data_IF_692722828559
#
_entry.id   IF_692722828559
#
_cell.length_a   1.000
_cell.length_b   1.000
_cell.length_c   1.000
_cell.angle_alpha   90.00
_cell.angle_beta   90.00
_cell.angle_gamma   90.00
#
_symmetry.space_group_name_H-M   'P 1'
#
loop_
_entity.id
_entity.type
_entity.pdbx_description
1 polymer ?
#
# COMPACT_ATOMS: atom_id res chain seq x y z
N UNK A 1 -18.15 14.66 12.91
CA UNK A 1 -17.82 14.77 11.45
C UNK A 1 -16.99 13.77 10.91
N UNK A 2 -17.65 13.29 9.65
CA UNK A 2 -17.12 12.07 8.90
C UNK A 2 -15.68 12.87 8.50
N UNK A 3 -14.73 11.81 8.81
CA UNK A 3 -12.99 12.62 8.88
C UNK A 3 -12.79 12.59 6.83
N UNK A 4 -12.07 13.08 6.55
CA UNK A 4 -12.40 13.60 5.16
C UNK A 4 -11.80 11.96 4.34
N UNK A 5 -12.63 12.01 3.25
CA UNK A 5 -12.12 10.66 2.47
C UNK A 5 -10.83 10.52 1.97
N UNK A 6 -10.57 9.24 1.34
CA UNK A 6 -9.56 9.06 0.48
C UNK A 6 -8.82 10.29 -0.88
N UNK A 7 -9.78 11.28 -0.93
CA UNK A 7 -10.06 12.08 -1.86
C UNK A 7 -9.04 13.39 -1.43
N UNK A 8 -8.85 13.18 -0.56
CA UNK A 8 -8.59 14.70 0.11
C UNK A 8 -6.88 14.40 0.51
N UNK A 9 -6.28 12.99 0.69
CA UNK A 9 -5.39 12.78 1.09
C UNK A 9 -4.67 12.57 -0.59
N UNK A 10 -5.33 12.12 -1.55
CA UNK A 10 -4.70 12.40 -2.96
C UNK A 10 -4.50 13.71 -3.62
N UNK A 11 -5.61 14.78 -3.40
CA UNK A 11 -5.68 16.06 -3.73
C UNK A 11 -4.62 16.57 -3.16
N UNK A 12 -4.60 16.77 -1.53
CA UNK A 12 -3.02 17.44 -0.75
C UNK A 12 -1.73 16.91 -1.78
N UNK A 13 -1.56 15.42 -1.61
CA UNK A 13 -0.18 15.23 -2.42
C UNK A 13 0.60 15.60 -3.23
N UNK A 14 -0.88 15.68 -4.78
CA UNK A 14 -0.19 16.48 -5.96
C UNK A 14 -0.33 18.42 -5.32
N UNK A 15 -0.35 18.56 -4.74
CA UNK A 15 -0.61 20.17 -4.26
C UNK A 15 0.63 20.66 -3.42
N UNK A 16 1.16 19.67 -2.60
CA UNK A 16 2.77 19.79 -1.87
C UNK A 16 3.77 20.08 -2.77
N UNK A 17 3.23 19.93 -3.99
CA UNK A 17 4.23 20.15 -5.47
C UNK A 17 4.60 21.64 -5.60
N UNK A 18 5.52 22.78 -5.00
CA UNK A 18 5.63 23.78 -5.47
C UNK A 18 5.90 24.07 -6.96
N UNK A 19 4.40 25.19 -7.38
CA UNK A 19 4.26 25.43 -9.05
C UNK A 19 6.29 26.18 -9.17
N UNK A 20 6.51 26.02 -10.44
CA UNK A 20 7.61 26.59 -11.37
C UNK A 20 7.50 27.71 -11.13
N UNK A 21 8.87 28.23 -10.75
CA UNK A 21 9.29 29.62 -10.59
C UNK A 21 9.15 30.27 -12.01
N UNK A 22 7.98 30.79 -12.44
CA UNK A 22 8.31 31.41 -14.06
C UNK A 22 7.16 32.67 -13.53
N UNK A 23 8.20 33.97 -13.47
CA UNK A 23 7.14 35.30 -13.93
C UNK A 23 6.65 36.08 -12.70
N UNK A 24 6.85 36.81 -12.17
CA UNK A 24 7.34 38.44 -12.09
C UNK A 24 5.58 39.25 -11.74
N UNK A 25 5.36 40.42 -11.01
CA UNK A 25 4.40 40.58 -9.83
C UNK A 25 3.39 41.50 -10.63
N UNK A 26 1.70 41.07 -10.45
CA UNK A 26 0.82 41.90 -10.53
C UNK A 26 0.83 42.63 -9.02
N UNK A 27 1.16 43.72 -9.06
CA UNK A 27 0.71 44.75 -8.15
C UNK A 27 -0.87 44.56 -7.90
N UNK A 28 -0.98 44.14 -6.20
CA UNK A 28 -2.21 44.64 -5.61
C UNK A 28 -1.55 45.60 -4.23
N UNK A 29 -1.82 46.95 -4.28
CA UNK A 29 -1.77 47.46 -3.62
C UNK A 29 -2.79 46.94 -2.34
N UNK A 30 -1.82 46.67 -0.96
CA UNK A 30 -2.82 47.24 0.74
C UNK A 30 -3.99 46.30 0.75
N UNK A 31 -4.21 45.70 2.09
CA UNK A 31 -5.01 44.74 2.90
C UNK A 31 -6.18 45.29 2.86
N UNK A 32 -7.66 44.33 3.32
CA UNK A 32 -8.21 44.33 4.28
C UNK A 32 -8.06 43.19 4.71
N UNK A 33 -8.50 42.97 6.53
CA UNK A 33 -8.40 41.95 7.14
C UNK A 33 -9.45 41.06 7.25
N UNK A 34 -9.42 39.55 7.87
CA UNK A 34 -10.35 39.07 7.91
C UNK A 34 -10.76 37.80 6.84
N UNK A 35 -11.05 36.66 7.39
CA UNK A 35 -11.25 35.74 7.02
C UNK A 35 -9.92 34.61 5.55
N UNK A 36 -9.48 33.70 5.95
CA UNK A 36 -8.86 32.89 4.93
C UNK A 36 -9.88 32.00 3.95
N UNK A 37 -10.10 32.20 3.09
CA UNK A 37 -10.83 31.53 2.06
C UNK A 37 -10.57 29.77 2.40
N UNK A 38 -11.31 29.16 2.68
CA UNK A 38 -11.00 27.75 2.76
C UNK A 38 -11.42 27.73 0.46
N UNK A 39 -10.80 27.87 0.03
CA UNK A 39 -10.97 27.03 -1.03
C UNK A 39 -11.63 25.69 -1.11
N UNK A 40 -13.12 25.13 -1.89
CA UNK A 40 -13.84 24.68 -1.69
C UNK A 40 -13.18 23.49 -2.42
N UNK A 41 -13.62 22.48 -2.04
CA UNK A 41 -12.73 20.66 -2.43
C UNK A 41 -13.10 20.90 -3.96
N UNK A 42 -13.60 21.66 -4.85
CA UNK A 42 -14.52 21.53 -6.02
C UNK A 42 -13.30 22.65 -7.06
N UNK A 43 -12.82 23.59 -6.16
CA UNK A 43 -12.02 24.64 -6.69
C UNK A 43 -10.78 23.92 -7.02
N UNK A 44 -10.40 23.11 -6.15
CA UNK A 44 -8.99 22.39 -5.68
C UNK A 44 -8.79 21.22 -6.85
N UNK A 45 -9.67 20.53 -6.86
CA UNK A 45 -10.15 19.52 -8.37
C UNK A 45 -10.17 19.80 -9.73
N UNK A 46 -10.39 21.45 -9.73
CA UNK A 46 -10.24 22.35 -11.10
C UNK A 46 -8.99 22.77 -11.52
N UNK A 47 -8.58 23.03 -10.24
CA UNK A 47 -6.92 23.55 -10.64
C UNK A 47 -5.96 21.82 -11.36
N UNK A 48 -6.02 20.63 -10.69
CA UNK A 48 -5.35 19.41 -11.17
C UNK A 48 -5.79 19.49 -12.24
N UNK A 49 -7.15 19.18 -12.87
CA UNK A 49 -7.39 19.08 -14.58
C UNK A 49 -7.43 20.07 -14.78
N UNK A 50 -7.33 21.39 -14.67
CA UNK A 50 -6.25 22.53 -15.59
C UNK A 50 -5.05 22.36 -16.24
N UNK A 51 -4.19 21.77 -14.39
CA UNK A 51 -3.08 21.83 -14.72
C UNK A 51 -2.31 20.74 -15.72
N UNK A 52 -2.97 19.50 -15.82
CA UNK A 52 -3.11 18.30 -16.38
C UNK A 52 -3.34 18.87 -17.81
N UNK A 53 -4.19 19.11 -18.13
CA UNK A 53 -4.99 19.77 -19.30
C UNK A 53 -4.03 20.80 -20.42
N UNK A 54 -3.68 22.01 -19.83
CA UNK A 54 -2.44 22.86 -19.88
C UNK A 54 -1.24 22.08 -20.54
N UNK A 55 -1.14 20.87 -19.79
CA UNK A 55 0.46 20.75 -19.89
C UNK A 55 -0.15 19.97 -21.18
N UNK A 56 -0.71 18.83 -21.57
CA UNK A 56 -1.24 18.54 -22.55
C UNK A 56 -1.39 19.43 -24.20
N UNK A 57 -2.08 20.85 -23.50
CA UNK A 57 -2.11 21.77 -24.43
C UNK A 57 -0.83 22.48 -24.86
N UNK A 58 0.23 22.47 -24.42
CA UNK A 58 1.61 23.20 -24.23
C UNK A 58 2.37 22.52 -25.03
N UNK A 59 2.06 21.10 -25.48
CA UNK A 59 2.92 19.98 -26.29
C UNK A 59 4.09 19.60 -25.24
N UNK A 60 4.20 20.04 -23.75
CA UNK A 60 5.53 19.59 -22.89
C UNK A 60 5.35 18.17 -22.46
N UNK A 61 6.20 16.98 -22.16
CA UNK A 61 5.93 15.79 -21.67
C UNK A 61 5.66 16.21 -20.58
N UNK A 62 3.99 14.99 -19.69
CA UNK A 62 3.75 14.85 -18.70
C UNK A 62 4.51 14.90 -17.66
N UNK A 63 4.53 15.88 -16.08
CA UNK A 63 5.84 15.68 -15.16
C UNK A 63 5.53 14.15 -14.32
N UNK A 64 4.33 13.60 -14.42
CA UNK A 64 4.49 12.19 -14.04
C UNK A 64 3.59 11.16 -14.91
N UNK A 65 4.04 9.93 -15.14
CA UNK A 65 3.24 9.09 -16.58
C UNK A 65 2.61 7.94 -15.60
N UNK A 66 2.58 8.03 -14.26
CA UNK A 66 2.17 6.94 -13.34
C UNK A 66 1.21 7.99 -11.80
N UNK A 67 0.48 6.67 -11.21
CA UNK A 67 -0.10 7.25 -10.20
C UNK A 67 0.12 5.92 -9.51
N UNK A 68 0.40 5.45 -8.61
CA UNK A 68 0.59 4.11 -7.78
C UNK A 68 -0.47 4.21 -6.37
N UNK A 69 -1.70 2.85 -6.48
CA UNK A 69 -2.15 3.50 -5.30
C UNK A 69 -2.06 2.13 -4.33
N UNK A 70 -2.24 2.60 -2.69
CA UNK A 70 -2.30 0.51 -2.29
C UNK A 70 -4.01 1.09 -2.23
N UNK A 71 -4.73 0.08 -1.34
CA UNK A 71 -5.67 -0.24 -1.21
C UNK A 71 -6.21 0.06 0.07
N UNK A 72 -5.82 -1.09 0.89
CA UNK A 72 -6.09 -0.96 2.63
C UNK A 72 -5.86 0.44 3.07
N UNK A 73 -6.89 0.92 4.17
CA UNK A 73 -6.99 2.09 4.33
C UNK A 73 -6.63 3.52 3.24
N UNK A 74 -6.25 3.01 2.18
CA UNK A 74 -6.33 4.61 1.21
C UNK A 74 -7.26 4.77 0.30
N UNK A 75 -8.07 3.88 -0.38
CA UNK A 75 -9.23 3.60 -1.22
C UNK A 75 -10.46 4.14 -0.48
N UNK A 76 -10.58 3.98 0.73
CA UNK A 76 -10.92 3.45 1.59
C UNK A 76 -10.62 4.44 2.92
N UNK A 77 -11.98 4.73 4.19
CA UNK A 77 -11.04 5.60 5.36
C UNK A 77 -10.85 4.28 6.07
N UNK A 78 -10.04 4.56 6.94
CA UNK A 78 -9.84 3.66 8.21
C UNK A 78 -11.14 3.58 8.92
N UNK A 79 -11.76 4.06 8.93
CA UNK A 79 -13.17 4.22 9.74
C UNK A 79 -13.99 3.32 9.11
N UNK A 80 -13.98 2.53 8.37
CA UNK A 80 -14.29 1.60 7.82
C UNK A 80 -14.71 0.67 8.44
N UNK A 81 -13.48 -0.09 9.32
CA UNK A 81 -13.40 -1.04 10.28
C UNK A 81 -12.60 -2.15 9.79
N UNK A 82 -12.61 -1.71 8.45
CA UNK A 82 -12.04 -3.46 7.77
C UNK A 82 -10.95 -3.88 8.09
N UNK A 83 -9.98 -3.43 8.53
CA UNK A 83 -8.30 -3.76 8.51
C UNK A 83 -8.51 -4.54 10.08
N UNK A 84 -9.17 -3.55 10.83
CA UNK A 84 -9.44 -4.32 11.92
C UNK A 84 -9.66 -5.42 12.31
N UNK A 85 -10.68 -6.04 11.49
CA UNK A 85 -11.69 -7.49 11.10
C UNK A 85 -9.80 -8.17 10.35
N UNK A 86 -9.53 -7.51 9.15
CA UNK A 86 -8.24 -8.53 8.96
C UNK A 86 -7.42 -9.19 10.05
N UNK A 87 -7.06 -7.54 11.08
CA UNK A 87 -6.31 -8.04 12.27
C UNK A 87 -6.94 -8.94 12.89
N UNK A 88 -8.29 -9.33 13.14
CA UNK A 88 -8.62 -10.03 14.39
C UNK A 88 -8.74 -11.89 13.88
N UNK A 89 -9.18 -11.52 12.42
CA UNK A 89 -8.82 -12.78 10.98
C UNK A 89 -7.46 -13.26 11.41
N UNK A 90 -6.38 -12.57 10.95
CA UNK A 90 -4.98 -13.04 11.12
C UNK A 90 -4.87 -13.80 12.40
N UNK A 91 -4.92 -12.95 13.71
CA UNK A 91 -4.62 -13.45 15.02
C UNK A 91 -5.43 -14.81 15.62
N UNK A 92 -6.76 -14.28 14.52
CA UNK A 92 -7.41 -16.11 14.92
C UNK A 92 -6.86 -17.73 14.13
N UNK A 93 -6.11 -17.06 12.71
CA UNK A 93 -5.54 -18.21 12.23
C UNK A 93 -4.11 -18.31 12.81
N UNK A 94 -3.93 -17.54 13.27
CA UNK A 94 -2.69 -17.56 14.08
C UNK A 94 -3.02 -18.81 15.08
N UNK A 95 -3.92 -18.87 16.35
CA UNK A 95 -4.74 -19.29 17.32
C UNK A 95 -4.95 -20.69 16.59
N UNK A 96 -5.83 -20.57 15.40
CA UNK A 96 -6.38 -22.11 15.66
C UNK A 96 -5.54 -23.04 14.24
N UNK A 97 -4.94 -22.32 13.67
CA UNK A 97 -4.36 -23.10 12.59
C UNK A 97 -2.33 -23.39 12.73
N UNK A 98 -1.74 -22.62 13.15
CA UNK A 98 -0.56 -22.62 13.82
C UNK A 98 -0.51 -23.25 15.19
N UNK A 99 -1.38 -22.81 15.99
CA UNK A 99 -1.18 -23.36 17.37
C UNK A 99 -0.46 -22.49 18.41
N UNK A 100 -0.51 -21.18 17.70
CA UNK A 100 0.14 -20.03 18.64
C UNK A 100 -1.01 -19.84 19.85
N UNK A 101 -0.08 -19.41 21.04
CA UNK A 101 -1.15 -19.45 22.51
C UNK A 101 -1.88 -17.90 22.33
N UNK A 102 -3.34 -18.27 22.52
CA UNK A 102 -3.91 -17.13 22.59
C UNK A 102 -3.60 -15.77 23.14
N UNK A 103 -2.92 -15.41 24.42
CA UNK A 103 -2.80 -14.16 25.01
C UNK A 103 -1.34 -13.61 24.25
N UNK A 104 -0.59 -14.76 23.01
CA UNK A 104 0.61 -14.25 22.23
C UNK A 104 0.21 -13.55 21.39
N UNK A 105 -1.03 -13.94 20.71
CA UNK A 105 -1.55 -13.80 19.18
C UNK A 105 -1.31 -12.78 18.70
N UNK A 106 -1.77 -11.63 19.91
CA UNK A 106 -2.00 -10.19 19.18
C UNK A 106 -0.51 -9.33 19.01
N UNK A 107 0.41 -9.67 20.41
CA UNK A 107 1.85 -8.70 20.44
C UNK A 107 2.61 -9.87 19.51
N UNK A 108 2.42 -11.00 18.97
CA UNK A 108 3.06 -11.60 17.71
C UNK A 108 2.49 -10.97 16.77
N UNK A 109 1.32 -10.87 16.48
CA UNK A 109 0.84 -10.41 14.61
C UNK A 109 1.51 -8.86 14.85
N UNK A 110 1.39 -7.85 15.99
CA UNK A 110 1.96 -6.76 15.75
C UNK A 110 3.45 -6.15 15.50
N UNK A 111 4.09 -7.32 16.31
CA UNK A 111 5.75 -7.50 15.98
C UNK A 111 5.66 -8.03 14.49
N UNK A 112 5.47 -8.87 13.81
CA UNK A 112 5.57 -9.01 12.43
C UNK A 112 5.21 -8.16 11.57
N UNK A 113 3.87 -7.40 11.60
CA UNK A 113 3.35 -6.43 10.61
C UNK A 113 4.83 -5.47 10.85
N UNK A 114 5.08 -5.07 12.22
CA UNK A 114 5.96 -3.74 11.90
C UNK A 114 7.46 -4.19 11.54
N UNK A 115 8.06 -5.64 11.87
CA UNK A 115 9.02 -6.18 10.92
C UNK A 115 9.18 -6.11 9.48
N UNK A 116 7.89 -6.93 9.17
CA UNK A 116 8.04 -7.21 7.37
C UNK A 116 6.87 -6.83 6.84
N UNK A 117 6.24 -5.68 7.38
CA UNK A 117 4.90 -5.74 6.29
C UNK A 117 3.81 -6.33 6.38
N UNK A 118 3.85 -7.33 5.91
CA UNK A 118 2.28 -8.22 6.21
C UNK A 118 2.77 -9.13 7.84
N UNK A 119 1.75 -9.97 8.48
CA UNK A 119 2.04 -10.82 8.80
C UNK A 119 2.26 -12.16 8.83
N UNK A 120 2.08 -12.29 7.49
CA UNK A 120 1.70 -13.71 6.47
C UNK A 120 3.80 -13.68 6.37
N UNK A 121 3.91 -12.40 5.87
CA UNK A 121 5.67 -12.33 5.39
C UNK A 121 6.32 -12.85 6.91
N UNK A 122 6.16 -12.44 7.70
CA UNK A 122 6.75 -12.52 9.15
C UNK A 122 6.64 -13.96 9.63
N UNK A 123 5.25 -14.61 9.79
CA UNK A 123 5.01 -16.14 10.12
C UNK A 123 5.69 -17.16 9.11
N UNK A 124 5.83 -16.52 7.63
CA UNK A 124 6.64 -17.39 6.69
C UNK A 124 8.15 -17.66 7.06
N UNK A 125 8.53 -15.86 7.39
CA UNK A 125 9.75 -15.96 7.68
C UNK A 125 10.61 -16.85 8.78
N UNK A 126 10.14 -16.53 10.07
CA UNK A 126 9.77 -17.41 11.48
C UNK A 126 9.81 -18.46 11.13
N UNK A 127 9.67 -19.59 10.02
CA UNK A 127 9.34 -20.95 9.37
C UNK A 127 8.24 -21.34 9.41
N UNK A 128 6.83 -20.87 10.01
CA UNK A 128 5.42 -21.37 9.65
C UNK A 128 4.96 -21.59 8.37
N UNK A 129 4.92 -22.75 7.88
CA UNK A 129 4.45 -23.55 6.58
C UNK A 129 2.65 -24.06 6.29
N UNK A 130 2.67 -23.02 5.76
CA UNK A 130 1.01 -23.14 5.00
C UNK A 130 0.68 -22.38 3.71
N UNK A 131 -0.61 -22.96 3.16
CA UNK A 131 -1.05 -22.41 2.11
C UNK A 131 -1.34 -21.55 1.77
N UNK A 132 -0.99 -20.25 1.05
CA UNK A 132 -1.06 -19.32 1.17
C UNK A 132 -2.42 -18.54 0.77
N UNK A 133 -3.43 -19.63 -0.07
CA UNK A 133 -4.68 -19.32 -0.55
C UNK A 133 -5.54 -19.81 0.72
N UNK A 134 -5.31 -20.48 1.49
CA UNK A 134 -5.84 -21.01 2.64
C UNK A 134 -6.14 -19.89 3.67
N UNK A 135 -4.37 -19.43 4.15
CA UNK A 135 -4.29 -17.84 4.57
C UNK A 135 -5.66 -16.75 4.14
N UNK A 136 -5.35 -16.67 2.86
CA UNK A 136 -6.04 -15.44 2.16
C UNK A 136 -7.69 -15.70 2.31
N UNK A 137 -7.99 -16.69 2.16
CA UNK A 137 -9.65 -16.81 2.09
C UNK A 137 -9.76 -17.44 3.51
N UNK A 138 -8.82 -17.58 4.69
CA UNK A 138 -9.08 -17.08 6.21
C UNK A 138 -9.37 -16.29 6.18
N UNK A 139 -8.34 -15.06 6.27
CA UNK A 139 -8.48 -13.69 6.64
C UNK A 139 -9.21 -12.67 5.51
N UNK A 140 -9.31 -12.53 4.41
CA UNK A 140 -9.76 -12.10 3.74
C UNK A 140 -11.73 -12.13 3.37
N UNK A 141 -11.65 -13.34 3.39
CA UNK A 141 -12.80 -14.45 2.29
C UNK A 141 -13.77 -14.12 3.40
N UNK A 142 -13.63 -13.82 5.28
CA UNK A 142 -14.63 -13.22 5.95
C UNK A 142 -15.02 -11.97 6.20
N UNK A 143 -14.47 -10.97 5.35
CA UNK A 143 -14.22 -9.87 5.63
C UNK A 143 -15.85 -9.03 5.24
N UNK A 144 -16.31 -8.48 6.35
CA UNK A 144 -17.92 -7.70 6.24
C UNK A 144 -17.65 -6.42 4.71
N UNK A 145 -17.57 -7.16 3.97
CA UNK A 145 -17.61 -5.82 2.59
C UNK A 145 -18.55 -5.46 1.99
N UNK A 146 -20.01 -5.58 2.88
CA UNK A 146 -20.75 -4.72 2.48
C UNK A 146 -21.02 -3.49 3.57
N UNK A 147 -19.87 -3.30 4.71
CA UNK A 147 -19.40 -1.80 5.11
C UNK A 147 -18.78 -0.93 3.70
N UNK A 148 -18.55 -1.68 2.98
CA UNK A 148 -17.77 -0.95 2.10
C UNK A 148 -19.47 -0.07 1.55
N UNK A 149 -19.14 1.28 0.53
CA UNK A 149 -20.17 1.52 0.17
C UNK A 149 -19.50 1.93 -1.43
N UNK A 150 -20.16 2.28 -2.66
CA UNK A 150 -19.60 2.57 -3.99
C UNK A 150 -19.24 4.21 -3.05
N UNK A 151 -17.95 4.61 -4.05
CA UNK A 151 -17.34 5.92 -4.02
C UNK A 151 -17.90 7.22 -5.03
N UNK A 152 -18.90 7.64 -5.27
CA UNK A 152 -18.99 8.68 -6.96
C UNK A 152 -18.23 9.60 -6.99
N UNK A 153 -17.62 10.21 -5.80
CA UNK A 153 -17.12 10.94 -5.84
C UNK A 153 -14.87 10.75 -5.84
N UNK A 154 -14.80 9.40 -5.32
CA UNK A 154 -13.52 8.82 -5.78
C UNK A 154 -13.27 8.69 -6.93
N UNK A 155 -14.65 7.77 -7.37
CA UNK A 155 -14.83 7.26 -8.75
C UNK A 155 -14.45 8.50 -9.81
N UNK A 156 -15.34 9.70 -9.65
CA UNK A 156 -15.19 10.68 -10.75
C UNK A 156 -13.46 11.57 -10.83
N UNK A 157 -13.39 12.08 -9.71
CA UNK A 157 -11.73 11.68 -9.42
C UNK A 157 -11.07 11.29 -10.31
N UNK A 158 -10.61 9.23 -9.94
CA UNK A 158 -10.01 8.79 -10.75
C UNK A 158 -10.09 8.84 -12.07
N UNK A 159 -11.26 8.69 -12.88
CA UNK A 159 -11.88 8.87 -14.41
C UNK A 159 -11.49 10.40 -14.83
N UNK A 160 -10.98 11.63 -14.39
CA UNK A 160 -10.87 12.70 -14.51
C UNK A 160 -9.40 12.77 -14.70
N UNK A 161 -8.76 12.20 -14.37
CA UNK A 161 -7.10 12.19 -14.16
C UNK A 161 -6.50 11.62 -15.36
N UNK A 162 -5.96 12.43 -16.22
CA UNK A 162 -5.95 11.85 -17.27
C UNK A 162 -4.39 11.31 -17.42
N UNK A 163 -3.88 10.21 -16.33
CA UNK A 163 -2.64 9.57 -16.26
C UNK A 163 -2.64 8.42 -16.12
N UNK A 164 -2.18 7.70 -16.38
CA UNK A 164 -2.22 6.10 -15.78
C UNK A 164 -2.31 5.72 -14.34
N UNK A 165 -3.22 5.01 -14.02
CA UNK A 165 -3.34 4.53 -12.62
C UNK A 165 -3.27 2.84 -12.35
N UNK A 166 -2.55 2.60 -11.37
CA UNK A 166 -1.88 1.17 -11.07
C UNK A 166 -2.43 0.78 -9.51
N UNK A 167 -3.06 -0.46 -9.22
CA UNK A 167 -2.77 -0.60 -7.77
C UNK A 167 -1.66 -1.35 -7.52
N UNK A 168 -1.13 -0.93 -6.48
CA UNK A 168 -0.12 -2.30 -5.55
C UNK A 168 -0.35 -2.08 -4.07
N UNK A 169 -0.84 -3.05 -4.05
CA UNK A 169 -1.08 -3.71 -2.69
C UNK A 169 -0.42 -4.72 -2.48
N UNK A 170 -0.40 -5.37 -1.18
CA UNK A 170 0.33 -6.63 0.04
C UNK A 170 -0.94 -7.49 -0.20
N UNK A 171 -2.47 -7.16 -0.04
CA UNK A 171 -3.28 -8.14 -0.27
C UNK A 171 -3.38 -9.02 -1.60
N UNK A 172 -4.21 -10.43 -1.19
CA UNK A 172 -4.30 -10.76 -2.58
C UNK A 172 -5.36 -10.46 -3.40
N UNK A 173 -5.40 -10.91 -5.11
CA UNK A 173 -6.34 -10.37 -6.03
C UNK A 173 -7.76 -10.67 -5.42
N UNK A 174 -8.23 -11.48 -4.77
CA UNK A 174 -9.77 -11.10 -4.83
C UNK A 174 -10.11 -10.77 -3.44
N UNK A 175 -9.44 -9.98 -2.37
CA UNK A 175 -9.66 -8.94 -1.73
C UNK A 175 -9.57 -7.86 -2.83
N UNK A 176 -8.67 -7.61 -3.70
CA UNK A 176 -8.39 -6.35 -4.21
C UNK A 176 -9.51 -6.39 -5.37
N UNK A 177 -9.81 -7.22 -6.10
CA UNK A 177 -11.18 -7.21 -7.04
C UNK A 177 -12.53 -6.94 -5.94
N UNK A 178 -12.54 -7.34 -4.76
CA UNK A 178 -13.94 -7.08 -4.13
C UNK A 178 -13.93 -6.21 -3.05
N UNK A 179 -12.93 -4.99 -2.87
CA UNK A 179 -12.99 -4.19 -2.14
C UNK A 179 -12.77 -3.05 -3.54
N UNK A 180 -12.28 -2.82 -4.72
CA UNK A 180 -12.38 -1.98 -6.03
C UNK A 180 -14.27 -2.48 -6.72
N UNK A 181 -14.65 -3.56 -6.40
CA UNK A 181 -16.42 -3.79 -6.70
C UNK A 181 -17.37 -3.37 -5.89
N UNK A 182 -16.80 -3.40 -4.97
CA UNK A 182 -17.54 -2.52 -3.48
C UNK A 182 -17.77 -0.94 -3.85
N UNK A 183 -16.37 -0.63 -4.07
CA UNK A 183 -16.24 1.24 -4.26
C UNK A 183 -16.94 1.89 -5.84
N UNK A 184 -17.30 1.21 -6.65
CA UNK A 184 -17.40 0.90 -7.88
C UNK A 184 -16.40 1.89 -8.41
N UNK A 185 -14.84 0.55 -8.59
CA UNK A 185 -14.04 1.91 -9.48
C UNK A 185 -12.90 0.47 -9.76
N UNK A 186 -13.56 -0.70 -10.75
CA UNK A 186 -13.30 -1.44 -11.60
C UNK A 186 -12.28 -1.19 -12.51
N UNK A 187 -13.03 -0.15 -13.26
CA UNK A 187 -12.64 0.62 -14.58
C UNK A 187 -11.92 1.83 -14.72
N UNK A 188 -11.66 1.90 -13.20
CA UNK A 188 -10.35 3.43 -12.94
C UNK A 188 -9.07 3.05 -12.67
N UNK A 189 -8.56 1.97 -13.02
CA UNK A 189 -7.25 1.22 -13.10
C UNK A 189 -6.39 0.55 -14.27
N UNK A 190 -6.00 1.24 -15.09
CA UNK A 190 -4.96 0.40 -16.36
C UNK A 190 -4.33 -0.89 -15.61
N UNK A 191 -4.09 -1.41 -14.38
CA UNK A 191 -2.97 -2.37 -13.78
C UNK A 191 -3.24 -2.39 -12.78
N UNK A 192 -2.96 -4.11 -11.91
CA UNK A 192 -2.92 -4.36 -10.79
C UNK A 192 -1.73 -5.48 -10.41
N UNK A 193 -1.47 -4.47 -9.21
CA UNK A 193 -0.32 -5.67 -8.45
C UNK A 193 -0.76 -5.89 -7.00
N UNK A 194 -0.81 -6.93 -6.72
CA UNK A 194 -1.22 -7.49 -5.63
C UNK A 194 -0.50 -8.87 -5.60
N UNK A 195 -0.35 -9.54 -4.27
CA UNK A 195 -0.05 -10.46 -3.55
C UNK A 195 0.83 -11.52 -5.02
N UNK A 196 -0.28 -12.26 -5.81
CA UNK A 196 0.03 -13.22 -6.36
C UNK A 196 0.93 -12.62 -8.03
N UNK A 197 0.87 -11.30 -7.79
CA UNK A 197 1.57 -10.71 -9.10
C UNK A 197 3.19 -10.75 -8.69
N UNK A 198 3.39 -10.41 -7.52
CA UNK A 198 5.02 -10.67 -6.80
C UNK A 198 5.22 -11.73 -6.33
N UNK A 199 4.23 -12.66 -6.22
CA UNK A 199 4.69 -14.19 -5.15
C UNK A 199 3.36 -15.25 -6.63
N UNK A 200 3.91 -15.52 -7.33
CA UNK A 200 3.07 -16.20 -8.38
C UNK A 200 3.56 -18.39 -7.66
N UNK A 201 2.52 -18.67 -7.23
CA UNK A 201 2.42 -20.05 -7.13
C UNK A 201 3.87 -20.60 -8.64
N UNK A 202 4.91 -21.09 -8.26
CA UNK A 202 5.69 -22.08 -8.91
C UNK A 202 4.69 -23.21 -9.26
N UNK A 203 3.80 -23.33 -10.59
CA UNK A 203 3.41 -24.30 -10.86
C UNK A 203 4.33 -24.71 -12.05
N UNK A 204 5.84 -24.69 -11.78
CA UNK A 204 6.83 -25.62 -12.88
C UNK A 204 6.76 -26.81 -11.73
N UNK A 205 6.87 -27.43 -12.78
CA UNK A 205 6.96 -28.89 -13.01
C UNK A 205 8.10 -29.39 -11.69
N UNK A 206 7.89 -30.46 -11.05
CA UNK A 206 8.90 -31.26 -10.14
C UNK A 206 8.92 -32.32 -11.27
N UNK A 207 10.09 -32.38 -12.52
CA UNK A 207 10.43 -33.28 -13.16
C UNK A 207 11.68 -32.39 -13.88
N UNK A 208 12.75 -32.33 -12.94
CA UNK A 208 14.57 -32.97 -13.21
C UNK A 208 15.03 -33.17 -12.11
N UNK A 209 15.15 -34.64 -12.22
CA UNK A 209 15.80 -35.32 -11.11
C UNK A 209 17.51 -34.19 -11.33
N UNK A 210 17.61 -33.69 -10.51
CA UNK A 210 18.82 -33.06 -9.84
C UNK A 210 19.36 -33.49 -8.59
N UNK A 211 19.87 -34.66 -8.72
CA UNK A 211 21.20 -34.66 -7.44
C UNK A 211 22.09 -33.26 -7.20
N UNK A 212 21.70 -32.85 -6.94
CA UNK A 212 22.70 -31.74 -5.98
C UNK A 212 21.66 -31.08 -4.27
N UNK A 213 22.75 -31.29 -3.51
CA UNK A 213 22.12 -31.40 -2.16
C UNK A 213 21.83 -29.72 -1.69
N UNK A 214 20.92 -29.18 -2.11
CA UNK A 214 20.18 -27.63 -1.55
C UNK A 214 19.78 -27.99 -0.23
N UNK A 215 20.29 -27.42 0.96
CA UNK A 215 19.48 -27.97 2.30
C UNK A 215 18.75 -26.93 2.22
N UNK A 216 17.53 -27.54 2.37
CA UNK A 216 16.32 -27.51 2.98
C UNK A 216 16.57 -26.22 4.29
N UNK A 217 15.71 -24.93 4.32
CA UNK A 217 16.31 -24.17 5.62
C UNK A 217 15.37 -25.08 7.09
N UNK A 218 16.02 -25.02 7.85
CA UNK A 218 16.22 -25.93 9.17
C UNK A 218 15.13 -24.96 9.57
N UNK A 219 14.17 -25.92 10.29
CA UNK A 219 12.96 -24.77 10.70
C UNK A 219 13.40 -24.21 12.17
N UNK A 220 12.85 -23.55 12.21
CA UNK A 220 13.20 -22.34 13.34
C UNK A 220 12.88 -22.92 14.45
N UNK A 221 13.48 -23.00 15.65
CA UNK A 221 13.32 -23.78 16.94
C UNK A 221 12.65 -22.89 17.46
N UNK A 222 11.81 -23.32 18.20
CA UNK A 222 10.50 -22.61 19.55
C UNK A 222 11.35 -21.53 19.83
N UNK A 223 12.41 -21.91 20.12
CA UNK A 223 13.60 -20.88 21.14
C UNK A 223 13.85 -19.54 20.20
N UNK A 224 13.90 -19.58 19.15
CA UNK A 224 14.00 -18.71 18.38
C UNK A 224 12.62 -17.87 18.24
N UNK A 225 11.55 -18.19 18.34
CA UNK A 225 10.58 -17.32 17.95
C UNK A 225 10.37 -16.38 19.29
N UNK A 226 10.87 -17.07 20.35
CA UNK A 226 10.22 -16.70 21.75
C UNK A 226 11.47 -15.46 22.22
N UNK A 227 12.80 -15.31 20.99
CA UNK A 227 14.12 -14.52 21.23
C UNK A 227 13.67 -13.46 20.79
N UNK A 228 12.86 -13.19 19.52
CA UNK A 228 12.20 -12.28 19.21
C UNK A 228 10.98 -11.67 19.90
N UNK A 229 10.37 -12.47 20.44
CA UNK A 229 9.35 -11.93 21.81
C UNK A 229 10.00 -11.15 23.01
N UNK A 230 10.78 -12.19 23.70
CA UNK A 230 11.42 -11.26 24.50
C UNK A 230 12.57 -10.22 24.78
N UNK A 231 13.14 -10.57 23.63
CA UNK A 231 14.08 -8.77 23.47
C UNK A 231 13.41 -7.95 22.53
N UNK A 232 12.46 -7.10 22.37
CA UNK A 232 11.84 -6.41 21.19
C UNK A 232 12.52 -4.71 21.18
N UNK A 233 13.47 -4.42 22.25
CA UNK A 233 14.31 -3.36 22.51
C UNK A 233 15.64 -3.93 22.75
N UNK A 234 16.10 -4.59 23.13
CA UNK A 234 17.73 -5.01 23.98
C UNK A 234 18.63 -4.79 22.94
N UNK A 235 19.78 -3.81 22.81
CA UNK A 235 20.78 -3.52 22.04
C UNK A 235 20.07 -2.44 20.79
N UNK A 236 20.96 -0.90 20.77
CA UNK A 236 21.05 -0.16 19.37
C UNK A 236 21.21 -1.03 17.50
N UNK A 237 21.06 -2.56 18.11
CA UNK A 237 21.39 -2.85 16.59
C UNK A 237 20.02 -3.10 16.34
N UNK A 238 19.65 -3.47 14.92
CA UNK A 238 18.42 -3.85 13.86
C UNK A 238 18.24 -5.56 14.11
N UNK A 239 17.49 -5.60 14.61
CA UNK A 239 17.26 -7.59 14.71
C UNK A 239 17.63 -7.53 13.29
N UNK A 240 18.81 -8.67 13.18
CA UNK A 240 18.45 -9.01 11.67
C UNK A 240 17.31 -9.77 11.31
N UNK A 241 16.46 -9.20 10.48
CA UNK A 241 15.60 -9.51 10.08
C UNK A 241 15.74 -11.09 9.21
N UNK A 242 15.19 -12.23 9.87
CA UNK A 242 14.86 -13.46 8.98
C UNK A 242 14.25 -13.19 7.69
N UNK A 243 15.15 -14.01 6.65
CA UNK A 243 14.74 -13.65 5.01
C UNK A 243 13.42 -13.92 4.94
N UNK A 244 12.16 -13.12 4.33
CA UNK A 244 11.06 -13.61 3.88
C UNK A 244 11.23 -14.32 2.73
N UNK A 245 10.33 -15.57 2.37
CA UNK A 245 10.27 -16.09 1.19
C UNK A 245 8.96 -15.08 0.47
N UNK A 246 8.16 -14.45 0.71
CA UNK A 246 6.90 -13.21 0.46
C UNK A 246 7.51 -12.51 0.25
N UNK A 247 7.30 -11.65 -0.74
CA UNK A 247 8.30 -10.25 -1.47
C UNK A 247 6.55 -9.38 -1.12
N UNK A 248 6.96 -7.93 -0.17
CA UNK A 248 5.50 -6.85 -0.11
C UNK A 248 6.65 -6.13 0.07
N UNK A 249 5.81 -5.36 0.18
CA UNK A 249 5.86 -3.54 0.41
C UNK A 249 5.96 -3.70 2.34
N UNK A 250 7.26 -2.72 2.70
CA UNK A 250 7.95 -2.13 2.46
C UNK A 250 9.41 -2.21 1.98
N UNK A 251 9.52 -3.53 1.37
CA UNK A 251 10.65 -4.28 0.68
C UNK A 251 11.22 -3.23 -0.63
N UNK A 252 12.68 -3.11 -0.68
CA UNK A 252 12.73 -2.34 -2.25
C UNK A 252 12.74 -3.66 -3.06
N UNK A 253 13.10 -5.03 -2.95
CA UNK A 253 12.30 -5.71 -4.16
C UNK A 253 10.58 -6.09 -4.32
N UNK A 254 10.07 -5.61 -3.39
CA UNK A 254 8.92 -5.30 -4.20
C UNK A 254 8.78 -4.47 -5.30
N UNK A 255 9.09 -3.07 -4.60
CA UNK A 255 8.66 -1.93 -5.53
C UNK A 255 9.97 -2.12 -7.41
N UNK A 256 11.24 -2.34 -6.79
CA UNK A 256 11.58 -3.03 -7.83
C UNK A 256 11.02 -4.06 -9.31
N UNK A 257 10.54 -5.28 -8.64
CA UNK A 257 9.56 -6.01 -9.73
C UNK A 257 8.57 -5.61 -9.83
N UNK A 258 7.61 -4.75 -8.92
CA UNK A 258 6.36 -4.25 -9.34
C UNK A 258 6.73 -2.75 -10.77
N UNK A 259 7.63 -1.97 -10.19
CA UNK A 259 7.78 -1.08 -11.42
C UNK A 259 8.34 -1.59 -12.75
N UNK A 260 9.03 -3.01 -12.84
CA UNK A 260 8.99 -3.53 -13.48
C UNK A 260 8.71 -4.42 -14.50
N UNK A 261 7.39 -5.13 -13.79
CA UNK A 261 6.42 -5.40 -14.18
C UNK A 261 5.22 -4.96 -15.44
N UNK A 262 5.08 -3.76 -15.08
CA UNK A 262 4.18 -3.00 -15.12
C UNK A 262 4.55 -1.46 -15.95
N UNK A 263 6.00 -1.55 -16.02
CA UNK A 263 6.90 -0.61 -16.71
C UNK A 263 6.77 0.85 -16.55
N UNK A 264 6.87 0.85 -14.85
CA UNK A 264 6.89 1.90 -13.97
C UNK A 264 7.83 3.07 -13.79
N UNK A 265 8.41 4.25 -14.03
CA UNK A 265 9.19 5.05 -14.24
C UNK A 265 8.97 5.72 -13.00
N UNK A 266 9.93 5.32 -11.98
CA UNK A 266 9.68 5.72 -10.30
C UNK A 266 9.99 7.00 -10.70
N UNK A 267 10.87 7.39 -10.91
CA UNK A 267 11.00 9.58 -11.44
C UNK A 267 9.77 9.79 -12.06
N UNK A 268 8.54 9.54 -12.34
CA UNK A 268 7.60 9.72 -13.12
C UNK A 268 6.52 9.38 -12.25
N UNK A 269 6.55 8.75 -10.88
CA UNK A 269 5.21 8.14 -10.59
C UNK A 269 4.69 9.00 -9.07
N UNK A 270 3.62 8.81 -9.06
CA UNK A 270 3.55 9.79 -7.56
C UNK A 270 2.99 8.40 -7.04
N UNK A 271 3.32 7.96 -5.30
CA UNK A 271 2.75 6.65 -4.74
C UNK A 271 1.43 6.95 -3.66
N UNK A 272 0.80 6.52 -3.54
CA UNK A 272 -0.21 7.33 -2.72
C UNK A 272 -0.70 5.51 -1.58
N UNK A 273 -0.09 6.15 -0.45
CA UNK A 273 -0.17 4.41 0.62
C UNK A 273 -0.77 5.28 2.31
N UNK A 274 -1.18 4.58 2.82
CA UNK A 274 -1.48 4.90 3.79
C UNK A 274 0.08 4.80 4.91
N UNK A 275 0.92 3.87 4.84
CA UNK A 275 2.03 3.45 5.34
C UNK A 275 2.97 4.23 4.90
N UNK A 276 3.71 4.94 6.20
CA UNK A 276 4.92 5.97 6.54
C UNK A 276 5.99 5.52 5.88
N UNK A 277 6.23 3.65 6.10
CA UNK A 277 6.99 2.72 5.98
C UNK A 277 7.18 2.92 4.55
N UNK A 278 6.52 2.71 3.91
CA UNK A 278 6.00 2.43 2.45
C UNK A 278 6.42 3.37 1.81
N UNK A 279 6.49 5.15 2.64
CA UNK A 279 6.66 5.98 1.90
C UNK A 279 8.21 6.46 2.03
N UNK A 280 8.58 6.71 3.80
CA UNK A 280 9.63 7.02 3.87
C UNK A 280 10.91 6.10 2.91
N UNK A 281 10.85 4.85 2.81
CA UNK A 281 12.20 4.39 2.36
C UNK A 281 12.41 4.34 1.18
N UNK A 282 11.80 5.35 0.46
CA UNK A 282 11.53 5.67 -1.01
C UNK A 282 12.42 7.38 -1.53
N UNK A 283 13.08 7.94 -0.73
CA UNK A 283 13.50 9.10 -0.73
C UNK A 283 15.02 9.37 -1.71
N UNK A 284 15.92 8.23 -1.63
CA UNK A 284 16.74 7.94 -2.19
C UNK A 284 16.71 7.73 -3.47
N UNK A 285 15.64 6.65 -4.47
CA UNK A 285 15.96 5.78 -5.44
C UNK A 285 14.34 5.44 -5.70
N UNK A 286 13.39 5.99 -5.33
CA UNK A 286 12.03 5.32 -5.23
C UNK A 286 10.94 6.57 -6.15
N UNK A 287 9.75 6.46 -5.87
CA UNK A 287 8.81 7.77 -6.74
C UNK A 287 9.25 8.76 -6.78
N UNK A 288 9.00 9.51 -7.67
CA UNK A 288 9.37 11.30 -7.37
C UNK A 288 8.85 11.89 -6.56
N UNK A 289 7.44 11.23 -6.03
CA UNK A 289 7.10 11.64 -5.01
C UNK A 289 5.73 10.63 -4.38
N UNK A 290 6.03 10.38 -2.79
CA UNK A 290 5.13 9.72 -1.95
C UNK A 290 4.29 10.97 -0.87
N UNK A 291 3.23 10.07 -1.04
CA UNK A 291 2.11 10.93 0.16
C UNK A 291 1.49 10.39 0.99
N UNK A 292 1.11 10.64 2.46
CA UNK A 292 0.62 10.06 2.94
C UNK A 292 -0.75 10.36 3.66
N UNK A 293 -1.80 9.42 3.74
CA UNK A 293 -2.60 10.43 4.44
C UNK A 293 -2.91 10.32 6.13
N UNK A 294 -1.88 11.01 6.68
CA UNK A 294 -1.96 10.85 7.97
C UNK A 294 -3.66 11.79 8.58
N UNK A 295 -4.43 11.03 9.05
CA UNK A 295 -5.29 11.55 10.19
C UNK A 295 -4.41 10.95 11.70
N UNK A 296 -4.39 12.22 12.20
CA UNK A 296 -4.63 12.06 13.62
C UNK A 296 -5.76 12.18 14.07
#
# INVERSE_FOLDING_TARGET
MPKPSAFIAIVSALFSVPPPSLISPFNLSSPPHTSSPLLSFRGLFHLIKMACEDQCRQGLKPKYDCLLFDVDDTLYPRSSGLLEEVTENIQEYMVQKLGVEETEASQINGVLYKSYGTSMAGLKAIGYDFDNDDYHRFVHGRLPYERLKPDNVLRSLLLSLPIRKVIFSNADKAHVAKVLSRLGLEDCFDGVICFETLNPCNYEGINSSDENGVRRPSYTSRRQILDIIEHPCQSDSVPVLQETPVVCKPFEDAFEQAFKLVNINPRKTVFFDDSVRNIKDREANGPAHCSGGHSQ
#
